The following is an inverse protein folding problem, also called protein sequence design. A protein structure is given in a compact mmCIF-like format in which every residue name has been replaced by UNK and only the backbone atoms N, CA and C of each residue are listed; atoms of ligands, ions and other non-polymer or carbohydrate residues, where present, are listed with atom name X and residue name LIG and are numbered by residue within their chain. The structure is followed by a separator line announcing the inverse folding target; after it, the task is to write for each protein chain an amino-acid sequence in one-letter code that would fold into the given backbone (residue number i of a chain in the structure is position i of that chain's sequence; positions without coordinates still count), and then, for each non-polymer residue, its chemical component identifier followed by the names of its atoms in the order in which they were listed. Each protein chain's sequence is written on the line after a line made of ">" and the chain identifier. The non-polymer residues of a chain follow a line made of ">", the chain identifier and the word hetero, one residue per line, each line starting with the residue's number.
data_IF_421814783947
#
_entry.id   IF_421814783947
#
_cell.length_a   1.000
_cell.length_b   1.000
_cell.length_c   1.000
_cell.angle_alpha   90.00
_cell.angle_beta   90.00
_cell.angle_gamma   90.00
#
_symmetry.space_group_name_H-M   'P 1'
#
loop_
_entity.id
_entity.type
_entity.pdbx_description
1 polymer ?
#
# COMPACT_ATOMS: atom_id res chain seq x y z
N UNK A 1 19.29 -22.61 27.40
CA UNK A 1 18.62 -22.00 27.22
C UNK A 1 17.34 -22.73 26.33
N UNK A 2 16.18 -22.34 26.67
CA UNK A 2 14.92 -22.76 25.74
C UNK A 2 15.18 -21.90 24.77
N UNK A 3 14.63 -22.80 23.81
CA UNK A 3 14.31 -22.10 22.24
C UNK A 3 13.62 -20.52 22.48
N UNK A 4 13.68 -19.58 21.57
CA UNK A 4 12.57 -18.36 21.17
C UNK A 4 11.16 -19.28 20.62
N UNK A 5 10.99 -20.30 20.08
CA UNK A 5 9.80 -20.84 20.30
C UNK A 5 9.26 -20.99 21.43
N UNK A 6 10.09 -22.35 22.28
CA UNK A 6 9.40 -22.50 23.64
C UNK A 6 9.03 -21.55 24.48
N UNK A 7 9.72 -20.29 24.43
CA UNK A 7 9.12 -19.13 24.99
C UNK A 7 7.96 -18.60 24.43
N UNK A 8 7.81 -19.00 22.93
CA UNK A 8 7.10 -17.82 22.52
C UNK A 8 5.57 -19.28 22.81
N UNK A 9 5.90 -20.36 23.10
CA UNK A 9 4.79 -20.99 23.32
C UNK A 9 4.61 -21.15 24.49
N UNK A 10 5.17 -20.41 25.43
CA UNK A 10 4.71 -20.28 26.71
C UNK A 10 4.10 -18.90 27.15
N UNK A 11 4.42 -18.25 26.29
CA UNK A 11 3.95 -16.91 26.71
C UNK A 11 2.48 -16.85 25.93
N UNK A 12 2.02 -17.39 24.74
CA UNK A 12 0.87 -17.57 24.31
C UNK A 12 -0.22 -18.70 24.93
N UNK A 13 0.19 -19.14 26.39
CA UNK A 13 -0.58 -19.57 26.89
C UNK A 13 -1.35 -18.44 27.77
N UNK A 14 -0.72 -17.45 27.81
CA UNK A 14 -1.66 -15.96 28.56
C UNK A 14 -1.41 -15.17 27.50
N UNK A 15 -1.42 -14.93 26.61
CA UNK A 15 -1.20 -14.22 25.24
C UNK A 15 -1.78 -14.49 24.19
N UNK A 16 -2.95 -14.39 24.21
CA UNK A 16 -3.35 -15.03 22.90
C UNK A 16 -3.05 -14.54 21.54
N UNK A 17 -2.72 -13.11 21.57
CA UNK A 17 -2.33 -12.27 20.18
C UNK A 17 -0.96 -12.90 20.05
N UNK A 18 -0.39 -13.74 20.50
CA UNK A 18 1.32 -14.53 19.98
C UNK A 18 0.89 -15.74 19.28
N UNK A 19 -0.73 -15.92 19.12
CA UNK A 19 -1.26 -17.36 17.91
C UNK A 19 -0.27 -17.29 16.61
N UNK A 20 -0.63 -16.24 15.95
CA UNK A 20 0.35 -16.31 14.74
C UNK A 20 1.38 -16.50 14.72
N UNK A 21 2.40 -16.01 15.50
CA UNK A 21 3.75 -15.83 15.94
C UNK A 21 4.20 -17.65 16.36
N UNK A 22 3.03 -18.11 16.82
CA UNK A 22 3.58 -19.97 17.32
C UNK A 22 2.89 -20.42 16.62
N UNK A 23 2.20 -20.15 15.53
CA UNK A 23 1.75 -21.27 14.65
C UNK A 23 3.11 -20.78 13.44
N UNK A 24 3.03 -19.51 13.20
CA UNK A 24 4.51 -19.65 12.12
C UNK A 24 6.09 -20.09 12.51
N UNK A 25 6.18 -20.35 13.62
CA UNK A 25 7.40 -21.08 14.46
C UNK A 25 7.11 -22.53 14.54
N UNK A 26 5.90 -22.97 14.19
CA UNK A 26 5.69 -24.33 14.24
C UNK A 26 5.72 -25.07 12.79
N UNK A 27 5.29 -24.13 12.03
CA UNK A 27 4.66 -24.86 10.70
C UNK A 27 5.73 -25.32 9.54
N UNK A 28 6.48 -26.61 9.52
CA UNK A 28 7.63 -27.24 9.23
C UNK A 28 6.88 -27.37 7.61
N UNK A 29 6.09 -27.26 7.18
CA UNK A 29 5.21 -27.42 6.15
C UNK A 29 5.62 -26.04 4.89
N UNK A 30 5.64 -25.13 5.28
CA UNK A 30 6.49 -24.10 4.60
C UNK A 30 7.83 -24.58 4.26
N UNK A 31 7.97 -25.45 3.51
CA UNK A 31 9.05 -25.29 2.71
C UNK A 31 9.61 -24.47 2.00
N UNK A 32 10.84 -23.22 2.03
CA UNK A 32 10.81 -22.13 1.61
C UNK A 32 10.92 -22.86 0.51
N UNK A 33 9.59 -22.66 -0.24
CA UNK A 33 9.24 -22.89 -2.02
C UNK A 33 9.80 -21.48 -2.82
N UNK A 34 11.04 -22.04 -3.39
CA UNK A 34 11.28 -21.62 -4.09
C UNK A 34 11.65 -20.19 -4.62
N UNK A 35 11.71 -19.35 -3.36
CA UNK A 35 11.93 -18.24 -3.65
C UNK A 35 13.31 -18.45 -3.24
N UNK A 36 14.26 -18.62 -4.02
CA UNK A 36 15.82 -18.25 -5.05
C UNK A 36 16.36 -17.32 -3.90
N UNK A 37 16.22 -16.59 -3.70
CA UNK A 37 16.61 -15.30 -2.53
C UNK A 37 16.10 -15.43 -1.52
N UNK A 38 16.75 -16.26 -0.45
CA UNK A 38 16.39 -16.04 0.95
C UNK A 38 16.36 -14.28 1.63
N UNK A 39 16.18 -14.55 2.92
CA UNK A 39 15.90 -13.09 3.58
C UNK A 39 17.11 -12.38 3.34
N UNK A 40 16.68 -10.88 2.66
CA UNK A 40 18.38 -10.16 2.50
C UNK A 40 18.50 -9.32 3.81
N UNK A 41 19.68 -9.77 4.35
CA UNK A 41 20.01 -9.30 5.68
C UNK A 41 21.20 -8.43 5.43
N UNK A 42 20.90 -7.10 6.14
CA UNK A 42 22.29 -6.16 6.06
C UNK A 42 22.46 -5.18 7.91
N UNK A 43 23.47 -4.74 7.79
CA UNK A 43 23.82 -3.87 8.95
C UNK A 43 25.09 -3.25 8.90
N UNK A 44 24.52 -2.08 9.72
CA UNK A 44 25.55 -0.81 9.86
C UNK A 44 26.18 -1.03 11.64
N UNK A 45 27.31 -0.45 11.67
CA UNK A 45 28.01 -0.54 12.66
C UNK A 45 28.21 1.41 13.27
N UNK A 46 27.40 1.49 14.34
CA UNK A 46 27.95 3.00 15.00
C UNK A 46 29.33 2.87 15.71
N UNK A 47 30.52 3.78 15.74
CA UNK A 47 31.27 3.79 16.91
C UNK A 47 31.62 5.27 17.16
N UNK A 48 32.10 5.44 17.81
CA UNK A 48 31.97 6.88 18.66
C UNK A 48 33.17 7.78 17.51
N UNK A 49 33.73 7.44 16.78
CA UNK A 49 34.79 8.60 15.92
C UNK A 49 33.82 8.27 13.97
N UNK A 50 33.18 8.01 14.17
CA UNK A 50 32.43 7.58 12.48
C UNK A 50 31.74 9.44 12.53
N UNK A 51 32.54 9.65 11.75
CA UNK A 51 32.57 11.16 10.88
C UNK A 51 32.60 11.01 9.46
N UNK A 52 32.40 9.42 8.96
CA UNK A 52 32.25 9.28 7.76
C UNK A 52 31.05 9.15 6.55
N UNK A 53 30.99 8.39 5.53
CA UNK A 53 29.78 7.32 5.33
C UNK A 53 30.16 6.03 5.48
N UNK A 54 28.98 5.81 6.15
CA UNK A 54 28.64 4.11 6.97
C UNK A 54 29.04 3.68 5.59
N UNK A 55 29.21 1.96 5.79
CA UNK A 55 29.48 0.90 5.17
C UNK A 55 27.98 0.28 5.61
N UNK A 56 26.92 -0.14 4.43
CA UNK A 56 25.94 -1.24 5.03
C UNK A 56 26.74 -2.35 4.33
N UNK A 57 26.66 -3.46 5.04
CA UNK A 57 27.02 -4.95 5.04
C UNK A 57 26.03 -5.79 4.87
N UNK A 58 25.97 -6.22 3.49
CA UNK A 58 25.02 -7.34 3.59
C UNK A 58 25.04 -8.93 3.67
N UNK A 59 24.41 -9.22 4.41
CA UNK A 59 24.77 -10.55 5.24
C UNK A 59 24.17 -11.82 4.78
N UNK A 60 24.86 -13.04 4.99
CA UNK A 60 23.80 -14.32 5.25
C UNK A 60 23.97 -14.67 6.66
N UNK A 61 22.48 -15.87 6.71
CA UNK A 61 22.44 -16.50 8.29
C UNK A 61 23.22 -16.70 9.14
N UNK A 62 24.41 -17.32 8.84
CA UNK A 62 25.78 -17.65 9.31
C UNK A 62 26.43 -16.43 9.64
N UNK A 63 26.72 -15.88 9.01
CA UNK A 63 27.12 -14.32 9.40
C UNK A 63 26.64 -13.33 10.57
N UNK A 64 25.06 -13.40 10.23
CA UNK A 64 24.00 -12.89 11.23
C UNK A 64 24.40 -13.61 12.78
N UNK A 65 24.50 -15.15 12.74
CA UNK A 65 24.92 -15.99 13.67
C UNK A 65 26.01 -14.99 14.44
N UNK A 66 27.04 -15.33 13.44
CA UNK A 66 28.43 -14.83 14.11
C UNK A 66 28.42 -13.26 14.95
N UNK A 67 27.81 -12.08 14.01
CA UNK A 67 27.62 -10.63 14.65
C UNK A 67 27.02 -10.72 15.73
N UNK A 68 25.51 -11.53 15.75
CA UNK A 68 24.97 -11.72 16.92
C UNK A 68 25.34 -11.90 18.08
N UNK A 69 26.36 -13.10 17.85
CA UNK A 69 27.14 -13.76 19.17
C UNK A 69 28.26 -12.55 19.68
N UNK A 70 28.74 -11.60 18.79
CA UNK A 70 29.68 -10.23 19.53
C UNK A 70 28.73 -9.39 20.57
N UNK A 71 27.56 -9.48 20.28
CA UNK A 71 26.95 -8.33 20.74
C UNK A 71 26.97 -8.39 22.42
N UNK A 72 27.04 -9.77 23.21
CA UNK A 72 27.17 -10.50 24.11
C UNK A 72 28.41 -9.98 24.97
N UNK A 73 29.77 -10.07 24.26
CA UNK A 73 30.94 -9.86 23.92
C UNK A 73 31.37 -8.80 25.28
N UNK A 74 32.07 -8.16 26.20
CA UNK A 74 32.44 -6.99 26.49
C UNK A 74 33.67 -6.56 25.45
N UNK A 75 33.42 -4.88 24.89
CA UNK A 75 34.42 -4.77 24.01
C UNK A 75 35.51 -5.27 24.71
N UNK A 76 36.57 -5.81 23.78
CA UNK A 76 37.49 -6.35 24.31
C UNK A 76 38.46 -5.05 24.46
N UNK A 77 39.19 -4.57 25.90
CA UNK A 77 40.50 -3.70 26.02
C UNK A 77 41.60 -4.34 25.19
N UNK A 78 41.31 -4.79 23.83
CA UNK A 78 42.41 -4.53 22.98
C UNK A 78 42.26 -3.49 22.43
N UNK A 79 43.71 -2.54 22.29
CA UNK A 79 44.04 -1.51 22.32
C UNK A 79 43.50 -0.86 20.73
N UNK A 80 42.46 -1.26 19.93
CA UNK A 80 42.25 -0.13 18.88
C UNK A 80 40.60 0.55 19.24
N UNK A 81 41.13 1.70 18.89
CA UNK A 81 40.43 2.81 19.39
C UNK A 81 38.98 3.17 18.57
N UNK A 82 38.07 1.86 18.51
CA UNK A 82 36.83 2.12 18.02
C UNK A 82 35.82 1.27 18.95
N UNK A 83 35.55 2.11 19.94
CA UNK A 83 34.65 1.61 21.01
C UNK A 83 32.95 1.83 20.28
N UNK A 84 32.34 0.52 20.27
CA UNK A 84 31.25 0.80 19.28
C UNK A 84 29.99 1.47 20.48
N UNK A 85 29.39 1.84 19.94
CA UNK A 85 27.62 2.54 20.46
C UNK A 85 26.61 1.38 20.52
N UNK A 86 26.96 1.03 19.32
CA UNK A 86 25.69 -0.06 19.09
C UNK A 86 25.32 -0.13 17.38
N UNK A 87 23.92 -0.77 17.24
CA UNK A 87 24.40 -1.49 16.04
C UNK A 87 22.80 -1.40 15.40
N UNK A 88 22.68 -1.17 14.20
CA UNK A 88 21.87 -1.53 12.91
C UNK A 88 21.59 -2.58 12.29
N UNK A 89 20.26 -3.55 12.69
CA UNK A 89 20.16 -4.87 11.90
C UNK A 89 19.05 -4.62 10.72
N UNK A 90 19.19 -4.74 9.80
CA UNK A 90 17.96 -4.58 8.81
C UNK A 90 17.71 -6.15 7.98
N UNK A 91 16.41 -6.35 8.11
CA UNK A 91 15.89 -7.75 7.39
C UNK A 91 14.69 -7.06 6.77
N UNK A 92 14.95 -7.22 5.19
CA UNK A 92 13.73 -7.62 4.57
C UNK A 92 13.40 -9.42 3.83
N UNK A 93 11.94 -9.72 4.49
CA UNK A 93 11.51 -10.58 4.03
C UNK A 93 12.04 -11.85 5.48
N UNK A 94 11.66 -11.24 6.38
CA UNK A 94 11.52 -12.13 7.49
C UNK A 94 10.92 -13.64 7.52
N UNK A 95 11.95 -14.51 7.91
CA UNK A 95 11.95 -15.79 7.72
C UNK A 95 11.27 -16.35 9.28
N UNK A 96 11.13 -18.04 9.36
CA UNK A 96 11.43 -18.26 10.81
C UNK A 96 12.52 -18.44 11.47
N UNK A 97 13.82 -18.94 10.89
CA UNK A 97 14.87 -19.38 11.24
C UNK A 97 15.34 -17.47 11.96
N UNK A 98 15.20 -16.82 11.00
CA UNK A 98 15.83 -15.26 11.95
C UNK A 98 15.28 -14.83 12.49
N UNK A 99 13.99 -15.08 12.95
CA UNK A 99 13.24 -14.96 14.09
C UNK A 99 13.48 -15.51 15.09
N UNK A 100 13.70 -17.35 15.19
CA UNK A 100 14.59 -17.59 15.82
C UNK A 100 15.95 -17.21 16.42
N UNK A 101 17.04 -17.42 15.75
CA UNK A 101 18.04 -16.51 15.96
C UNK A 101 18.25 -15.35 16.44
N UNK A 102 17.54 -14.02 16.13
CA UNK A 102 17.37 -12.80 16.69
C UNK A 102 17.09 -12.89 18.07
N UNK A 103 15.70 -13.68 17.99
CA UNK A 103 14.85 -13.42 19.23
C UNK A 103 15.55 -14.15 20.36
N UNK A 104 15.97 -15.28 20.16
CA UNK A 104 16.49 -16.25 21.07
C UNK A 104 18.33 -15.49 21.64
N UNK A 105 18.59 -14.71 20.54
CA UNK A 105 20.35 -14.40 20.80
C UNK A 105 20.16 -13.00 21.51
N UNK A 106 19.44 -11.75 21.04
CA UNK A 106 19.00 -10.60 21.36
C UNK A 106 17.71 -10.33 22.11
N UNK A 107 17.05 -11.52 22.96
CA UNK A 107 16.04 -11.16 23.66
C UNK A 107 14.96 -10.49 23.39
N UNK A 108 14.79 -10.43 22.12
CA UNK A 108 13.63 -9.88 21.80
C UNK A 108 11.90 -10.33 21.86
N UNK A 109 11.40 -9.29 22.46
CA UNK A 109 10.03 -9.39 22.51
C UNK A 109 8.94 -10.30 21.71
N UNK A 110 8.63 -11.21 22.13
CA UNK A 110 7.73 -11.74 20.97
C UNK A 110 6.53 -11.04 20.21
N UNK A 111 6.37 -10.27 21.22
CA UNK A 111 4.93 -8.89 20.41
C UNK A 111 5.55 -8.26 19.25
N UNK A 112 6.45 -7.94 19.32
CA UNK A 112 7.60 -7.33 18.06
C UNK A 112 7.61 -7.95 17.13
N UNK A 113 7.86 -9.41 17.09
CA UNK A 113 7.30 -10.16 15.76
C UNK A 113 5.97 -10.21 15.02
N UNK A 114 5.08 -11.12 16.85
CA UNK A 114 3.65 -10.72 15.94
C UNK A 114 3.25 -9.94 15.33
N UNK A 115 3.31 -8.44 16.19
CA UNK A 115 3.05 -7.13 15.36
C UNK A 115 3.12 -7.22 13.99
N UNK A 116 4.44 -7.49 13.43
CA UNK A 116 4.88 -7.64 12.27
C UNK A 116 4.37 -8.49 11.20
N UNK A 117 4.00 -9.53 11.79
CA UNK A 117 3.38 -11.10 11.41
C UNK A 117 2.04 -10.83 11.26
N UNK A 118 1.43 -9.11 11.69
CA UNK A 118 0.08 -9.14 11.72
C UNK A 118 -0.13 -8.97 10.29
N UNK A 119 -1.85 -9.43 10.14
CA UNK A 119 -2.71 -9.07 9.02
C UNK A 119 -2.27 -10.19 7.82
N UNK A 120 -1.38 -11.70 8.75
CA UNK A 120 -1.37 -13.03 7.87
C UNK A 120 -2.72 -13.63 7.73
N UNK A 121 -3.70 -13.30 8.84
CA UNK A 121 -4.99 -14.11 8.22
C UNK A 121 -5.67 -13.09 9.54
N UNK A 122 -7.38 -13.14 8.60
CA UNK A 122 -8.23 -12.51 9.65
C UNK A 122 -9.07 -13.44 10.70
N UNK A 123 -8.24 -14.08 11.60
CA UNK A 123 -9.31 -15.13 12.38
C UNK A 123 -9.56 -14.64 13.68
N UNK A 124 -11.21 -14.95 13.32
CA UNK A 124 -11.71 -14.65 14.26
C UNK A 124 -11.64 -14.96 15.60
N UNK A 125 -10.76 -15.91 16.07
CA UNK A 125 -10.70 -16.92 16.97
C UNK A 125 -9.52 -16.01 18.07
N UNK A 126 -8.95 -15.36 17.03
CA UNK A 126 -7.58 -14.78 18.08
C UNK A 126 -7.59 -13.17 18.30
N UNK A 127 -7.33 -12.24 19.60
CA UNK A 127 -7.08 -10.83 19.56
C UNK A 127 -5.36 -10.30 18.58
N UNK A 128 -5.83 -9.44 17.75
CA UNK A 128 -4.38 -8.63 16.94
C UNK A 128 -3.39 -8.68 17.96
N UNK A 129 -2.12 -8.41 17.74
CA UNK A 129 -1.30 -7.83 18.64
C UNK A 129 -1.55 -6.13 18.81
N UNK A 130 -2.15 -5.30 17.85
CA UNK A 130 -1.69 -4.22 17.42
C UNK A 130 -3.33 -4.32 18.37
N UNK A 131 -4.17 -4.73 18.30
CA UNK A 131 -5.67 -4.20 19.11
C UNK A 131 -5.62 -4.31 20.52
N UNK A 132 -5.17 -5.38 21.13
CA UNK A 132 -4.72 -5.39 22.50
C UNK A 132 -3.69 -4.69 23.41
N UNK A 133 -2.91 -3.76 22.67
CA UNK A 133 -1.35 -2.76 23.15
C UNK A 133 -2.44 -1.77 23.41
N UNK A 134 -2.79 -1.40 24.84
CA UNK A 134 -3.45 -0.24 25.29
C UNK A 134 -2.05 0.74 25.11
N UNK A 135 -2.82 2.38 24.96
CA UNK A 135 -2.20 3.28 24.92
C UNK A 135 -0.96 3.54 25.76
N UNK A 136 -1.78 3.24 27.01
CA UNK A 136 -0.48 3.33 28.23
C UNK A 136 0.89 2.47 28.30
N UNK A 137 0.42 0.91 27.83
CA UNK A 137 1.48 0.21 27.62
C UNK A 137 2.32 0.44 26.36
N UNK A 138 1.79 1.05 24.88
CA UNK A 138 2.24 1.22 24.09
C UNK A 138 3.34 2.17 24.22
N UNK A 139 3.16 3.25 25.09
CA UNK A 139 4.16 4.61 25.87
C UNK A 139 5.51 3.60 25.82
N UNK A 140 5.25 2.95 26.59
CA UNK A 140 6.57 2.05 27.09
C UNK A 140 7.53 0.93 26.56
N UNK A 141 6.43 0.82 25.05
CA UNK A 141 7.37 -0.47 24.13
C UNK A 141 8.27 0.18 23.67
N UNK A 142 9.33 -0.41 23.32
CA UNK A 142 10.86 -0.71 22.63
C UNK A 142 10.06 -0.88 21.19
N UNK A 143 9.77 -0.92 20.84
CA UNK A 143 9.18 -0.92 18.95
C UNK A 143 8.04 -0.75 18.76
N UNK A 144 7.88 0.24 17.56
CA UNK A 144 6.70 0.35 16.48
C UNK A 144 6.30 -0.70 15.29
N UNK A 145 5.01 -1.02 14.83
CA UNK A 145 4.95 -1.58 13.68
C UNK A 145 4.48 -0.70 12.69
N UNK A 146 5.00 0.19 11.47
CA UNK A 146 3.78 0.59 10.75
C UNK A 146 3.87 0.16 9.39
N UNK A 147 2.32 -0.36 9.70
CA UNK A 147 1.43 -1.21 8.09
C UNK A 147 0.89 -0.12 7.41
N UNK A 148 1.31 -0.27 6.39
CA UNK A 148 0.62 0.52 4.85
C UNK A 148 0.19 -0.28 3.66
N UNK A 149 0.24 0.51 2.55
CA UNK A 149 -0.18 0.27 1.44
C UNK A 149 0.59 0.71 0.27
N UNK A 150 0.92 -0.01 -0.70
CA UNK A 150 1.67 0.83 -1.82
C UNK A 150 0.25 0.21 -2.40
N UNK A 151 0.33 1.50 -3.56
CA UNK A 151 -0.77 1.90 -4.98
C UNK A 151 0.22 1.01 -6.22
N UNK A 152 0.32 0.04 -6.91
CA UNK A 152 0.42 -0.54 -7.96
C UNK A 152 -0.47 -0.58 -9.28
N UNK A 153 0.24 -0.07 -10.33
CA UNK A 153 -0.40 -0.06 -11.61
C UNK A 153 -0.30 -1.27 -12.18
N UNK A 154 -0.51 -2.42 -12.73
CA UNK A 154 -0.66 -3.53 -12.73
C UNK A 154 -1.19 -3.77 -15.03
N UNK A 155 -0.53 -3.57 -16.14
CA UNK A 155 -0.27 -4.32 -17.09
C UNK A 155 -1.70 -4.69 -17.68
N UNK A 156 -2.09 -4.53 -18.83
CA UNK A 156 -3.37 -5.13 -19.12
C UNK A 156 -2.98 -5.85 -19.80
N UNK A 157 -2.21 -6.79 -20.51
CA UNK A 157 -1.73 -7.99 -20.96
C UNK A 157 -2.01 -9.00 -20.21
N UNK A 158 -3.32 -9.81 -20.94
CA UNK A 158 -4.00 -11.01 -21.06
C UNK A 158 -4.17 -10.78 -19.74
N UNK A 159 -4.81 -10.52 -18.65
CA UNK A 159 -5.44 -10.84 -17.33
C UNK A 159 -6.33 -11.57 -17.81
N UNK A 160 -6.22 -12.84 -17.76
CA UNK A 160 -7.62 -14.13 -17.85
C UNK A 160 -8.67 -13.83 -17.37
N UNK A 161 -9.62 -13.13 -17.93
CA UNK A 161 -11.05 -12.75 -17.70
C UNK A 161 -11.57 -13.92 -17.16
N UNK A 162 -11.08 -14.72 -17.50
CA UNK A 162 -11.57 -16.37 -16.38
C UNK A 162 -11.32 -16.22 -14.94
N UNK A 163 -10.55 -15.12 -14.61
CA UNK A 163 -10.61 -15.40 -12.74
C UNK A 163 -11.26 -14.38 -12.17
N UNK A 164 -12.45 -14.49 -12.16
CA UNK A 164 -13.22 -13.97 -11.20
C UNK A 164 -12.92 -13.92 -9.49
N UNK A 165 -11.71 -14.45 -9.60
CA UNK A 165 -11.15 -14.55 -7.87
C UNK A 165 -9.95 -13.37 -7.74
N UNK A 166 -9.92 -12.07 -8.68
CA UNK A 166 -8.73 -11.22 -7.99
C UNK A 166 -9.19 -10.50 -6.67
N UNK A 167 -10.09 -10.68 -5.94
CA UNK A 167 -10.67 -10.58 -4.43
C UNK A 167 -9.83 -11.02 -3.40
N UNK A 168 -8.86 -11.39 -3.84
CA UNK A 168 -8.42 -12.34 -2.72
C UNK A 168 -6.77 -12.84 -3.45
N UNK A 169 -5.96 -12.00 -3.78
CA UNK A 169 -4.51 -11.98 -3.75
C UNK A 169 -3.68 -12.05 -2.57
N UNK A 170 -2.54 -13.10 -2.93
CA UNK A 170 -1.85 -12.62 -1.94
C UNK A 170 -0.40 -12.27 -2.38
N UNK A 171 0.58 -11.70 -2.20
CA UNK A 171 2.31 -11.09 -2.42
C UNK A 171 2.76 -12.64 -2.39
N UNK A 172 4.00 -12.91 -3.50
CA UNK A 172 4.39 -13.92 -3.22
C UNK A 172 5.69 -13.52 -2.29
N UNK A 173 5.59 -13.50 -0.89
CA UNK A 173 6.39 -13.16 -0.21
C UNK A 173 6.01 -14.38 1.57
N UNK A 174 7.24 -14.65 1.86
CA UNK A 174 6.67 -15.92 3.13
C UNK A 174 6.00 -15.30 4.22
N UNK A 175 5.82 -13.65 4.18
CA UNK A 175 4.65 -13.67 5.28
C UNK A 175 2.96 -12.85 4.35
N UNK A 176 1.86 -13.70 3.95
CA UNK A 176 1.62 -13.71 3.29
C UNK A 176 1.00 -12.26 3.20
N UNK A 177 1.03 -11.00 2.63
CA UNK A 177 0.33 -9.94 2.23
C UNK A 177 -0.68 -9.53 1.51
N UNK A 178 -1.94 -9.13 1.42
CA UNK A 178 -2.69 -9.42 0.85
C UNK A 178 -2.42 -8.20 -0.16
N UNK A 179 -3.16 -8.57 -1.72
CA UNK A 179 -2.74 -7.56 -2.55
C UNK A 179 -4.61 -7.42 -3.34
N UNK A 180 -5.47 -5.91 -2.94
CA UNK A 180 -6.74 -5.86 -3.27
C UNK A 180 -6.73 -5.61 -4.99
N UNK A 181 -6.89 -5.69 -6.00
CA UNK A 181 -7.01 -5.41 -7.03
C UNK A 181 -8.34 -4.30 -7.04
N UNK A 182 -8.61 -2.93 -8.00
CA UNK A 182 -9.10 -2.35 -7.80
C UNK A 182 -10.04 -2.16 -9.10
N UNK A 183 -11.12 -1.80 -9.56
CA UNK A 183 -11.93 -1.86 -10.45
C UNK A 183 -10.83 -1.50 -11.48
N UNK A 184 -11.30 -1.91 -12.73
CA UNK A 184 -10.70 -1.43 -14.31
C UNK A 184 -11.53 0.22 -14.36
N UNK A 185 -9.95 0.83 -14.51
CA UNK A 185 -10.95 2.11 -15.25
C UNK A 185 -10.06 2.59 -16.02
N UNK A 186 -10.04 3.01 -17.45
CA UNK A 186 -9.40 3.54 -18.96
C UNK A 186 -8.56 2.57 -19.24
N UNK A 187 -8.53 1.59 -19.07
CA UNK A 187 -7.77 0.19 -19.58
C UNK A 187 -6.25 0.15 -18.91
N UNK A 188 -6.80 0.69 -17.31
CA UNK A 188 -5.69 0.51 -16.40
C UNK A 188 -5.90 -0.06 -15.13
N UNK A 189 -5.69 -1.37 -14.40
CA UNK A 189 -5.93 -2.31 -13.39
C UNK A 189 -4.98 -1.41 -12.02
N UNK A 190 -5.22 -0.81 -11.36
CA UNK A 190 -4.86 -0.42 -9.94
C UNK A 190 -4.90 -1.81 -8.72
N UNK A 191 -4.25 -1.71 -8.04
CA UNK A 191 -4.21 -2.28 -6.65
C UNK A 191 -3.48 -1.88 -5.61
N UNK A 192 -3.69 -2.22 -4.36
CA UNK A 192 -3.32 -2.14 -2.94
C UNK A 192 -2.54 -2.99 -2.58
N UNK A 193 -1.10 -3.02 -2.55
CA UNK A 193 -0.65 -4.27 -1.92
C UNK A 193 -0.22 -3.64 -0.19
N UNK A 194 -0.46 -4.81 0.56
CA UNK A 194 -0.23 -4.52 1.78
C UNK A 194 1.65 -4.86 2.02
N UNK A 195 1.64 -4.43 2.93
CA UNK A 195 3.15 -3.76 3.59
C UNK A 195 3.21 -3.07 5.10
N UNK A 196 4.44 -4.33 5.65
CA UNK A 196 4.85 -3.91 6.52
C UNK A 196 6.28 -3.29 7.29
N UNK A 197 6.49 -2.59 7.87
CA UNK A 197 7.51 -2.09 8.48
C UNK A 197 7.96 -2.27 10.35
N UNK A 198 8.92 -3.15 10.83
CA UNK A 198 8.70 -3.28 12.15
C UNK A 198 10.36 -2.46 12.62
N UNK A 199 9.98 -1.77 13.58
CA UNK A 199 11.43 -0.93 14.36
C UNK A 199 11.65 -1.64 15.41
N UNK A 200 12.32 -1.46 16.13
CA UNK A 200 12.98 -1.77 17.43
C UNK A 200 14.48 -1.72 17.62
N UNK A 201 14.26 -1.18 19.23
CA UNK A 201 15.28 -0.81 19.70
C UNK A 201 15.44 -1.53 21.00
N UNK A 202 16.55 -2.25 21.31
CA UNK A 202 16.71 -3.05 22.59
C UNK A 202 18.09 -2.38 22.98
N UNK A 203 17.80 -1.84 24.75
CA UNK A 203 19.16 -1.84 25.00
C UNK A 203 20.13 -3.42 25.76
N UNK A 204 20.82 -3.15 25.00
CA UNK A 204 21.79 -4.71 25.68
C UNK A 204 22.86 -4.65 26.91
N UNK A 205 23.53 -3.79 27.09
CA UNK A 205 24.15 -3.10 28.05
C UNK A 205 24.28 -1.49 27.88
N UNK A 206 24.98 -1.17 29.13
CA UNK A 206 24.38 0.47 29.48
C UNK A 206 24.63 1.34 28.56
N UNK A 207 26.06 0.92 27.63
CA UNK A 207 26.25 1.80 26.46
C UNK A 207 26.15 1.55 25.22
N UNK A 208 25.35 0.07 25.63
CA UNK A 208 24.92 0.04 24.06
C UNK A 208 24.21 -1.29 23.37
N UNK A 209 23.30 -0.40 22.45
CA UNK A 209 22.23 -0.65 21.73
C UNK A 209 22.07 -1.63 20.58
N UNK A 210 20.90 -2.19 20.52
CA UNK A 210 20.45 -2.94 19.58
C UNK A 210 19.34 -2.55 18.46
N UNK A 211 19.64 -1.79 17.33
CA UNK A 211 18.30 -1.39 16.82
C UNK A 211 18.22 -2.36 15.58
N UNK A 212 16.62 -2.85 14.80
CA UNK A 212 16.40 -3.87 14.74
C UNK A 212 15.35 -3.27 13.12
N UNK A 213 15.50 -3.79 12.10
CA UNK A 213 14.26 -2.61 11.58
C UNK A 213 14.05 -3.93 10.72
N UNK A 214 12.88 -4.34 10.24
CA UNK A 214 12.01 -5.63 9.47
C UNK A 214 11.21 -5.03 8.37
N UNK A 215 11.33 -4.94 7.66
CA UNK A 215 10.78 -4.84 6.01
C UNK A 215 10.18 -6.12 5.52
N UNK A 216 8.79 -5.65 4.59
CA UNK A 216 8.61 -6.84 3.87
C UNK A 216 9.47 -7.08 2.59
N UNK A 217 9.79 -7.83 1.38
CA UNK A 217 10.27 -7.54 0.38
C UNK A 217 9.82 -6.89 -0.34
N UNK A 218 10.62 -6.13 -1.77
CA UNK A 218 10.05 -5.46 -3.04
C UNK A 218 8.76 -6.02 -3.68
N UNK A 219 8.48 -4.60 -4.63
CA UNK A 219 7.15 -5.16 -5.11
C UNK A 219 8.01 -6.45 -6.18
N UNK A 220 7.10 -7.27 -6.54
CA UNK A 220 7.27 -8.65 -7.27
C UNK A 220 6.31 -8.62 -8.65
N UNK A 221 6.23 -9.67 -9.50
CA UNK A 221 5.33 -9.57 -10.45
C UNK A 221 4.44 -10.58 -10.14
N UNK A 222 4.38 -11.72 -8.73
CA UNK A 222 4.04 -12.95 -8.57
C UNK A 222 3.32 -12.85 -7.68
N UNK A 223 2.08 -13.59 -8.12
CA UNK A 223 0.44 -13.35 -6.91
C UNK A 223 0.47 -14.64 -6.48
N UNK A 224 -0.21 -15.27 -5.37
CA UNK A 224 -0.84 -16.32 -5.09
C UNK A 224 -2.59 -16.05 -5.03
N UNK A 225 -3.35 -16.58 -5.51
CA UNK A 225 -4.69 -16.53 -4.94
C UNK A 225 -5.00 -17.61 -4.06
N UNK A 226 -5.83 -17.25 -3.27
CA UNK A 226 -6.26 -17.85 -1.91
C UNK A 226 -7.51 -19.29 -2.48
N UNK A 227 -6.62 -20.22 -1.69
CA UNK A 227 -6.81 -21.83 -2.27
C UNK A 227 -6.61 -22.16 -3.63
N UNK A 228 -5.81 -21.48 -4.22
CA UNK A 228 -4.92 -22.20 -5.82
C UNK A 228 -3.23 -21.75 -5.36
N UNK A 229 -2.46 -23.15 -5.93
CA UNK A 229 -1.18 -23.12 -6.10
C UNK A 229 -0.50 -23.07 -6.99
N UNK A 230 -1.90 -22.03 -8.12
CA UNK A 230 -1.63 -21.35 -9.10
C UNK A 230 -1.56 -20.23 -9.03
N UNK A 231 0.18 -19.73 -9.07
CA UNK A 231 0.97 -18.52 -9.36
C UNK A 231 0.13 -17.74 -9.94
N UNK A 232 0.07 -16.73 -9.91
CA UNK A 232 -0.56 -15.49 -11.22
C UNK A 232 0.91 -14.44 -11.88
N UNK A 233 1.23 -13.96 -12.41
CA UNK A 233 2.63 -13.24 -12.88
C UNK A 233 1.60 -12.01 -13.69
N UNK A 234 1.60 -10.96 -12.50
CA UNK A 234 1.21 -9.67 -13.29
C UNK A 234 2.54 -8.82 -13.04
N UNK A 235 2.67 -8.40 -14.49
CA UNK A 235 3.73 -6.99 -14.57
C UNK A 235 2.57 -5.98 -13.92
N UNK A 236 3.46 -5.59 -12.74
CA UNK A 236 3.18 -4.47 -11.70
C UNK A 236 3.76 -3.63 -11.72
N UNK A 237 3.56 -1.92 -11.55
CA UNK A 237 4.79 -1.00 -11.21
C UNK A 237 3.89 -0.07 -10.41
N UNK A 238 4.77 0.47 -9.57
CA UNK A 238 4.26 1.82 -8.89
C UNK A 238 3.41 2.82 -9.30
N UNK A 239 1.91 2.99 -9.01
CA UNK A 239 1.05 4.09 -9.41
C UNK A 239 2.24 5.27 -9.43
N UNK A 240 2.02 6.36 -10.61
CA UNK A 240 2.83 7.29 -11.36
C UNK A 240 4.32 7.33 -10.64
N UNK A 241 4.90 5.95 -10.35
CA UNK A 241 6.30 6.28 -10.38
C UNK A 241 6.17 6.29 -8.58
N UNK A 242 5.53 5.68 -7.86
CA UNK A 242 6.09 5.56 -6.36
C UNK A 242 5.82 6.74 -5.58
N UNK A 243 6.49 7.00 -4.24
CA UNK A 243 6.77 7.79 -3.70
C UNK A 243 7.73 8.82 -4.54
N UNK A 244 8.02 9.62 -3.60
CA UNK A 244 9.29 10.83 -3.82
C UNK A 244 9.95 10.52 -2.72
N UNK A 245 11.31 10.15 -3.13
CA UNK A 245 12.59 9.44 -2.35
C UNK A 245 13.17 11.26 -2.11
N UNK A 246 13.07 11.92 -0.76
CA UNK A 246 13.20 13.36 -0.44
C UNK A 246 14.79 13.42 -0.52
N UNK A 247 15.87 12.92 -1.39
CA UNK A 247 16.94 12.71 -1.31
C UNK A 247 17.34 14.22 -1.54
N UNK A 248 18.83 14.62 -1.35
CA UNK A 248 19.39 15.71 -1.63
C UNK A 248 19.79 15.10 -3.20
N UNK A 249 19.75 16.44 -3.93
CA UNK A 249 19.60 16.50 -5.23
C UNK A 249 21.37 15.43 -6.04
N UNK A 250 22.44 16.04 -5.11
CA UNK A 250 23.66 15.31 -5.10
C UNK A 250 23.96 13.73 -5.11
N UNK A 251 22.66 13.25 -3.94
CA UNK A 251 22.68 11.84 -4.02
C UNK A 251 21.53 10.95 -5.02
N UNK A 252 20.61 11.80 -5.43
CA UNK A 252 20.59 10.92 -6.69
C UNK A 252 20.99 9.94 -7.64
N UNK A 253 22.19 10.60 -7.95
CA UNK A 253 22.90 9.44 -9.15
C UNK A 253 23.49 8.53 -8.09
N UNK A 254 23.95 8.23 -6.84
CA UNK A 254 24.48 7.11 -6.34
C UNK A 254 23.51 6.44 -5.97
N UNK A 255 22.47 6.59 -6.12
CA UNK A 255 20.88 5.63 -5.97
C UNK A 255 20.42 5.12 -6.62
N UNK A 256 20.93 5.84 -8.40
CA UNK A 256 20.51 5.39 -9.63
C UNK A 256 21.56 4.22 -9.73
N UNK A 257 22.87 4.22 -9.14
CA UNK A 257 24.07 3.31 -9.35
C UNK A 257 23.50 2.18 -8.21
N UNK A 258 23.03 2.74 -6.77
CA UNK A 258 23.75 1.78 -6.07
C UNK A 258 22.30 0.41 -5.81
N UNK A 259 20.65 1.36 -6.41
CA UNK A 259 19.55 0.43 -6.31
C UNK A 259 19.52 -0.25 -7.85
N UNK A 260 20.24 0.40 -8.48
CA UNK A 260 19.71 -0.36 -10.27
C UNK A 260 18.45 0.12 -10.33
N UNK A 261 17.98 -0.26 -12.10
CA UNK A 261 16.60 0.48 -12.24
C UNK A 261 15.36 -0.12 -11.77
N UNK A 262 15.77 -1.45 -11.26
CA UNK A 262 14.81 -2.12 -10.96
C UNK A 262 14.51 -2.07 -9.58
N UNK A 263 15.41 -1.68 -8.21
CA UNK A 263 15.02 -1.86 -6.92
C UNK A 263 15.17 -0.58 -6.36
N UNK A 264 14.66 0.23 -6.75
CA UNK A 264 14.13 1.55 -6.44
C UNK A 264 13.38 1.84 -5.35
N UNK A 265 12.53 0.50 -5.32
CA UNK A 265 10.88 0.73 -4.72
C UNK A 265 11.19 -0.06 -2.61
N UNK A 266 12.51 -0.92 -3.25
CA UNK A 266 12.75 -1.58 -2.09
C UNK A 266 12.93 -0.81 -0.81
N UNK A 267 12.05 -1.57 0.48
CA UNK A 267 12.07 -0.34 1.53
C UNK A 267 13.61 -0.28 2.38
N UNK A 268 14.27 -1.41 1.94
CA UNK A 268 15.58 -1.78 2.69
C UNK A 268 16.62 -1.16 1.80
N UNK A 269 16.46 -1.24 0.28
CA UNK A 269 17.45 -0.20 -0.75
C UNK A 269 17.37 1.27 -0.07
N UNK A 270 16.28 1.56 0.02
CA UNK A 270 16.01 3.08 0.21
C UNK A 270 16.82 3.67 1.78
N UNK A 271 16.26 2.73 2.35
CA UNK A 271 16.21 2.62 4.03
C UNK A 271 18.13 2.61 4.19
N UNK A 272 19.10 1.91 3.66
CA UNK A 272 20.08 2.15 3.23
C UNK A 272 20.64 3.15 2.78
N UNK A 273 20.38 3.68 1.98
CA UNK A 273 20.97 5.35 1.08
C UNK A 273 20.79 6.05 2.65
N UNK A 274 19.73 6.20 3.02
CA UNK A 274 19.47 7.18 4.11
C UNK A 274 20.57 6.89 4.89
N UNK A 275 20.46 5.72 5.45
CA UNK A 275 21.38 5.91 6.75
C UNK A 275 23.05 5.50 6.45
N UNK A 276 23.38 5.17 5.21
CA UNK A 276 24.61 5.00 5.26
C UNK A 276 25.41 6.69 4.33
N UNK A 277 24.37 7.57 3.67
CA UNK A 277 24.62 9.12 3.42
C UNK A 277 23.83 10.13 4.07
N UNK A 278 23.04 9.89 4.82
CA UNK A 278 22.25 11.21 5.77
C UNK A 278 22.14 10.81 7.21
N UNK A 279 22.90 10.63 7.50
CA UNK A 279 23.06 11.25 9.56
C UNK A 279 21.90 12.08 9.98
N UNK A 280 21.17 11.38 10.28
CA UNK A 280 20.22 12.96 10.73
C UNK A 280 21.01 13.67 11.87
N UNK A 281 20.84 14.72 12.10
CA UNK A 281 21.03 15.59 13.05
C UNK A 281 20.83 15.43 14.28
N UNK A 282 19.50 14.78 14.09
CA UNK A 282 19.03 14.41 15.10
C UNK A 282 19.09 12.54 15.88
N UNK A 283 19.83 12.17 14.91
CA UNK A 283 19.97 10.78 15.13
C UNK A 283 21.51 10.78 16.11
N UNK A 284 21.15 10.46 17.42
CA UNK A 284 22.15 10.28 18.46
C UNK A 284 23.05 8.72 18.99
N UNK A 285 24.12 8.23 18.04
CA UNK A 285 24.27 6.90 18.69
C UNK A 285 24.46 6.52 19.92
N UNK A 286 25.13 7.68 20.53
CA UNK A 286 25.62 7.27 22.25
C UNK A 286 23.75 7.46 22.80
N UNK A 287 22.94 8.28 22.44
CA UNK A 287 21.54 7.74 23.20
C UNK A 287 20.38 7.32 21.95
N UNK A 288 20.21 6.94 21.12
CA UNK A 288 19.59 6.49 20.53
C UNK A 288 17.85 6.61 20.97
N UNK A 289 16.87 7.25 20.45
CA UNK A 289 15.64 7.36 21.02
C UNK A 289 15.09 6.25 19.73
N UNK A 290 13.59 5.50 20.26
CA UNK A 290 13.00 4.74 19.20
C UNK A 290 12.59 5.73 18.01
N UNK A 291 12.19 6.60 18.29
CA UNK A 291 11.76 7.59 17.45
C UNK A 291 13.17 8.04 16.51
N UNK A 292 14.04 8.57 16.52
CA UNK A 292 14.99 8.68 15.80
C UNK A 292 15.46 7.73 15.17
N UNK A 293 15.84 6.63 15.36
CA UNK A 293 15.44 4.95 15.12
C UNK A 293 14.91 4.85 13.47
N UNK A 294 13.24 5.52 14.26
CA UNK A 294 12.42 5.15 13.24
C UNK A 294 12.02 6.03 12.25
N UNK A 295 12.51 7.23 12.03
CA UNK A 295 12.50 8.57 11.16
C UNK A 295 12.53 8.29 9.87
N UNK A 296 13.43 7.78 9.34
CA UNK A 296 13.27 7.64 7.76
C UNK A 296 12.04 6.50 7.54
N UNK A 297 11.65 5.36 8.38
CA UNK A 297 11.03 4.29 7.94
C UNK A 297 9.61 5.12 7.77
N UNK A 298 9.45 6.31 9.28
CA UNK A 298 7.69 6.89 9.00
C UNK A 298 7.88 8.31 7.90
N UNK A 299 9.05 8.39 7.54
CA UNK A 299 8.88 9.49 6.07
C UNK A 299 8.51 8.40 4.73
N UNK A 300 9.15 7.32 4.66
CA UNK A 300 9.09 6.15 3.44
C UNK A 300 7.80 6.01 3.77
N UNK A 301 6.92 5.60 4.97
CA UNK A 301 5.60 5.14 5.01
C UNK A 301 4.81 6.32 4.33
N UNK A 302 5.34 7.63 5.27
CA UNK A 302 4.21 8.66 4.78
C UNK A 302 3.23 8.69 3.34
N UNK A 303 5.26 8.79 2.48
CA UNK A 303 5.21 8.93 0.83
C UNK A 303 4.30 8.10 0.78
N UNK A 304 4.39 6.88 0.84
CA UNK A 304 3.75 5.52 0.25
C UNK A 304 1.75 6.02 0.92
N UNK A 305 1.79 6.25 1.96
CA UNK A 305 0.62 6.88 2.11
C UNK A 305 -0.18 8.08 0.99
N UNK A 306 0.93 8.37 0.74
CA UNK A 306 -0.03 10.00 -0.01
C UNK A 306 0.10 9.55 -1.32
N UNK A 307 0.67 8.10 -2.13
CA UNK A 307 0.87 7.91 -3.13
C UNK A 307 -0.92 6.74 -3.23
N UNK A 308 -0.59 6.29 -2.01
CA UNK A 308 -2.27 5.47 -1.65
C UNK A 308 -3.33 6.47 -1.84
N UNK A 309 -3.24 7.14 -1.24
CA UNK A 309 -4.92 8.31 -1.14
C UNK A 309 -5.01 8.64 -2.76
N UNK A 310 -3.42 9.31 -3.67
CA UNK A 310 -4.03 9.61 -4.73
C UNK A 310 -4.38 8.58 -5.76
N UNK A 311 -4.08 7.44 -5.36
CA UNK A 311 -4.91 6.11 -6.36
C UNK A 311 -6.34 6.19 -6.21
N UNK A 312 -6.47 6.30 -4.42
CA UNK A 312 -7.79 6.08 -4.05
C UNK A 312 -8.59 7.20 -4.74
N UNK A 313 -7.92 8.40 -4.88
CA UNK A 313 -8.50 9.78 -5.41
C UNK A 313 -9.10 9.80 -6.98
N UNK A 314 -8.24 9.30 -7.45
CA UNK A 314 -8.11 9.40 -8.78
C UNK A 314 -9.25 7.79 -9.22
N UNK A 315 -9.23 6.74 -8.94
CA UNK A 315 -10.40 5.84 -9.15
C UNK A 315 -11.74 6.43 -8.94
N UNK A 316 -11.79 7.49 -7.41
CA UNK A 316 -13.00 7.97 -7.23
C UNK A 316 -13.71 8.59 -8.51
N UNK A 317 -12.75 9.61 -8.52
CA UNK A 317 -12.82 10.84 -9.68
C UNK A 317 -13.55 10.23 -10.89
N UNK A 318 -12.81 9.03 -11.31
CA UNK A 318 -12.98 8.17 -12.75
C UNK A 318 -14.36 7.77 -12.26
N UNK A 319 -14.98 7.21 -11.59
CA UNK A 319 -15.97 6.46 -11.44
C UNK A 319 -17.37 7.68 -11.66
N UNK A 320 -16.74 8.38 -10.77
CA UNK A 320 -17.80 10.14 -11.21
C UNK A 320 -18.26 10.40 -12.75
N UNK A 321 -17.24 10.30 -13.38
CA UNK A 321 -16.96 11.12 -14.52
C UNK A 321 -17.52 9.60 -15.36
N UNK A 322 -17.33 8.61 -15.23
CA UNK A 322 -18.05 7.34 -16.14
C UNK A 322 -19.63 7.32 -15.66
N UNK A 323 -20.10 7.72 -14.79
CA UNK A 323 -21.98 7.94 -14.38
C UNK A 323 -22.30 9.36 -15.43
N UNK A 324 -21.40 9.77 -15.26
CA UNK A 324 -21.97 11.39 -16.44
C UNK A 324 -22.22 11.13 -17.81
N UNK A 325 -21.47 10.17 -18.60
CA UNK A 325 -21.60 9.56 -20.19
C UNK A 325 -21.87 8.97 -19.97
N UNK A 326 -22.78 8.14 -19.02
CA UNK A 326 -23.88 7.41 -19.49
C UNK A 326 -25.78 8.04 -19.24
N UNK A 327 -25.27 8.81 -18.58
CA UNK A 327 -26.32 10.14 -18.36
C UNK A 327 -26.09 10.88 -19.88
N UNK A 328 -25.51 11.14 -20.17
CA UNK A 328 -25.58 12.01 -21.62
C UNK A 328 -25.68 11.69 -23.12
N UNK A 329 -25.63 10.39 -22.63
CA UNK A 329 -26.06 9.21 -23.89
C UNK A 329 -27.08 8.87 -23.55
N UNK A 330 -28.25 8.73 -22.83
CA UNK A 330 -29.50 8.34 -22.76
C UNK A 330 -30.69 9.67 -22.76
N UNK A 331 -29.56 10.78 -22.97
CA UNK A 331 -30.73 11.98 -23.90
C UNK A 331 -32.50 12.28 -23.95
N UNK A 332 -32.91 12.50 -22.66
CA UNK A 332 -34.12 12.69 -22.26
C UNK A 332 -34.28 13.63 -23.00
N UNK A 333 -34.97 13.81 -24.10
CA UNK A 333 -35.33 15.01 -25.19
C UNK A 333 -36.86 14.70 -24.70
N UNK A 334 -37.05 14.32 -23.08
CA UNK A 334 -38.49 14.65 -22.80
C UNK A 334 -39.01 16.45 -22.32
N UNK A 335 -37.83 17.40 -22.47
CA UNK A 335 -38.11 18.63 -22.08
C UNK A 335 -38.41 19.55 -23.17
N UNK A 336 -38.33 19.30 -24.34
CA UNK A 336 -38.49 19.82 -25.64
C UNK A 336 -40.16 19.62 -26.23
N UNK A 337 -41.15 18.70 -25.73
CA UNK A 337 -42.32 18.41 -25.99
C UNK A 337 -43.47 19.42 -25.45
N UNK A 338 -43.20 19.80 -24.07
CA UNK A 338 -44.19 20.19 -23.39
C UNK A 338 -44.55 21.82 -23.25
N UNK A 339 -43.73 22.36 -24.99
CA UNK A 339 -44.14 24.23 -24.59
C UNK A 339 -45.31 23.80 -26.29
N UNK A 340 -44.86 22.92 -26.88
CA UNK A 340 -46.26 23.58 -28.34
C UNK A 340 -47.40 23.45 -28.30
N UNK A 341 -48.07 22.82 -26.81
CA UNK A 341 -49.93 22.65 -26.66
C UNK A 341 -50.44 23.42 -25.84
N UNK A 342 -49.94 24.82 -26.05
CA UNK A 342 -50.62 26.03 -25.62
C UNK A 342 -50.15 27.31 -25.92
N UNK A 343 -50.98 27.28 -27.36
CA UNK A 343 -50.97 29.00 -28.51
C UNK A 343 -51.58 28.52 -29.63
N UNK A 344 -53.27 28.71 -29.76
CA UNK A 344 -53.49 29.67 -31.10
C UNK A 344 -54.63 29.03 -31.42
N UNK A 345 -56.03 29.52 -31.01
CA UNK A 345 -57.36 29.03 -31.78
C UNK A 345 -56.77 30.70 -32.26
N UNK A 346 -57.75 30.47 -33.57
CA UNK A 346 -58.78 31.81 -34.36
C UNK A 346 -57.46 32.46 -35.22
N UNK A 347 -57.65 32.41 -36.24
CA UNK A 347 -58.50 33.03 -37.29
C UNK A 347 -58.21 32.79 -38.69
N UNK A 348 -59.58 33.03 -39.55
CA UNK A 348 -59.71 33.23 -40.95
C UNK A 348 -58.92 34.32 -41.33
N UNK A 349 -58.53 34.57 -42.92
CA UNK A 349 -59.12 34.44 -44.12
C UNK A 349 -58.71 34.87 -45.51
N UNK A 350 -58.57 34.22 -46.38
CA UNK A 350 -58.95 34.64 -47.56
C UNK A 350 -57.80 35.05 -48.84
N UNK A 351 -57.99 34.50 -50.10
CA UNK A 351 -57.45 35.09 -51.29
C UNK A 351 -56.38 34.66 -52.08
N UNK A 352 -56.19 33.66 -53.27
CA UNK A 352 -56.75 33.21 -54.50
C UNK A 352 -55.93 33.99 -55.93
N UNK A 353 -55.53 32.59 -56.28
CA UNK A 353 -54.63 32.71 -57.95
C UNK A 353 -53.36 33.48 -58.24
N UNK A 354 -52.85 32.79 -58.95
CA UNK A 354 -52.76 32.41 -60.49
C UNK A 354 -52.21 31.61 -61.00
N UNK A 355 -51.92 30.58 -61.92
CA UNK A 355 -50.86 29.57 -62.56
C UNK A 355 -49.73 30.33 -63.47
N UNK A 356 -48.68 29.58 -63.99
CA UNK A 356 -48.39 29.75 -65.14
C UNK A 356 -47.18 28.58 -65.10
N UNK A 357 -47.79 27.38 -66.09
CA UNK A 357 -46.58 26.66 -66.89
C UNK A 357 -45.48 26.87 -67.11
N UNK A 358 -44.32 26.06 -67.43
CA UNK A 358 -43.51 25.19 -68.35
C UNK A 358 -43.11 24.03 -68.63
N UNK A 359 -43.26 23.49 -69.83
CA UNK A 359 -42.55 22.00 -70.19
C UNK A 359 -40.73 22.24 -70.61
N UNK A 360 -40.49 21.23 -70.61
CA UNK A 360 -39.59 20.38 -71.97
C UNK A 360 -38.44 19.51 -70.78
N UNK A 361 -38.69 17.98 -71.27
CA UNK A 361 -38.29 16.59 -72.13
C UNK A 361 -37.27 16.62 -72.93
N UNK A 362 -37.04 15.21 -72.67
CA UNK A 362 -35.33 14.56 -73.40
C UNK A 362 -35.05 13.52 -72.30
N UNK A 363 -35.88 12.19 -71.89
CA UNK A 363 -35.31 10.77 -73.21
C UNK A 363 -34.18 10.56 -72.07
N UNK A 364 -33.47 9.38 -72.04
CA UNK A 364 -33.68 8.04 -72.04
C UNK A 364 -32.93 6.68 -71.28
N UNK A 365 -33.93 5.98 -70.75
CA UNK A 365 -34.05 4.44 -70.91
C UNK A 365 -32.41 3.45 -70.16
N UNK A 366 -32.83 2.87 -69.05
CA UNK A 366 -33.11 1.22 -69.46
C UNK A 366 -33.43 0.45 -68.30
N UNK A 367 -34.34 -0.03 -68.16
CA UNK A 367 -34.38 -1.66 -67.31
C UNK A 367 -34.07 -1.31 -65.82
N UNK A 368 -35.87 -2.57 -65.29
CA UNK A 368 -35.88 -3.24 -64.84
C UNK A 368 -34.73 -4.14 -63.46
N UNK A 369 -35.58 -4.59 -62.29
CA UNK A 369 -36.59 -5.08 -62.31
C UNK A 369 -36.99 -5.22 -60.67
N UNK A 370 -38.45 -5.45 -60.19
CA UNK A 370 -38.69 -4.84 -58.99
C UNK A 370 -38.97 -5.63 -57.92
N UNK A 371 -38.79 -6.17 -56.68
CA UNK A 371 -39.08 -7.13 -55.78
C UNK A 371 -38.87 -6.69 -54.35
N UNK A 372 -39.51 -6.07 -54.16
CA UNK A 372 -40.34 -5.79 -52.23
C UNK A 372 -40.63 -6.68 -51.64
N UNK A 373 -39.74 -6.81 -50.75
CA UNK A 373 -40.07 -7.34 -49.59
C UNK A 373 -39.50 -6.73 -48.20
N UNK A 374 -40.69 -5.83 -47.93
CA UNK A 374 -40.78 -5.05 -46.64
C UNK A 374 -40.55 -6.11 -45.22
N UNK A 375 -39.44 -5.80 -44.55
CA UNK A 375 -38.34 -6.46 -43.76
C UNK A 375 -39.73 -5.52 -42.55
N UNK A 376 -40.01 -5.77 -41.30
CA UNK A 376 -40.72 -5.35 -40.12
C UNK A 376 -40.15 -4.79 -39.49
N UNK A 377 -39.84 -3.32 -38.89
CA UNK A 377 -39.54 -2.72 -37.74
C UNK A 377 -39.34 -3.36 -36.50
N UNK A 378 -38.38 -4.19 -36.39
CA UNK A 378 -37.70 -4.49 -34.91
C UNK A 378 -37.82 -3.39 -34.00
N UNK A 379 -38.94 -3.30 -33.31
CA UNK A 379 -39.11 -2.74 -31.87
C UNK A 379 -38.63 -3.34 -30.93
N UNK A 380 -37.49 -3.42 -30.92
CA UNK A 380 -37.16 -4.92 -29.46
C UNK A 380 -35.52 -3.57 -29.07
N UNK A 381 -35.79 -3.50 -27.33
CA UNK A 381 -34.55 -3.34 -26.72
C UNK A 381 -34.72 -2.34 -26.36
N UNK A 382 -35.51 -1.52 -25.80
CA UNK A 382 -35.37 -0.53 -24.77
C UNK A 382 -35.51 -1.24 -23.07
N UNK A 383 -36.07 -1.88 -23.32
CA UNK A 383 -36.07 -2.56 -21.38
C UNK A 383 -35.11 -3.78 -21.72
N UNK A 384 -34.34 -4.08 -22.17
CA UNK A 384 -32.72 -4.63 -21.55
C UNK A 384 -31.75 -3.61 -21.91
N UNK A 385 -31.88 -2.28 -22.39
CA UNK A 385 -30.97 -1.53 -21.65
C UNK A 385 -30.83 -1.03 -20.59
N UNK A 386 -32.07 -1.08 -20.43
CA UNK A 386 -32.17 -0.12 -18.55
C UNK A 386 -31.96 -1.19 -17.71
N UNK A 387 -32.15 -2.55 -17.75
CA UNK A 387 -31.67 -3.24 -16.69
C UNK A 387 -30.39 -3.51 -17.13
N UNK A 388 -29.21 -3.47 -18.03
CA UNK A 388 -27.65 -3.28 -17.49
C UNK A 388 -27.02 -1.92 -16.93
N UNK A 389 -28.35 -0.89 -16.89
CA UNK A 389 -27.94 0.43 -15.86
C UNK A 389 -28.06 0.32 -14.86
N UNK A 390 -29.13 -0.43 -13.94
CA UNK A 390 -29.60 -0.52 -12.77
C UNK A 390 -28.36 -1.43 -12.41
N UNK A 391 -28.16 -2.71 -13.19
CA UNK A 391 -26.96 -3.58 -12.44
C UNK A 391 -25.58 -3.12 -12.24
N UNK A 392 -25.58 -2.32 -13.05
CA UNK A 392 -24.24 -1.17 -13.50
C UNK A 392 -23.93 -0.39 -11.94
N UNK A 393 -24.44 0.65 -11.74
CA UNK A 393 -25.12 1.34 -10.69
C UNK A 393 -25.22 0.51 -9.46
N UNK A 394 -25.58 -0.30 -9.14
CA UNK A 394 -25.39 -1.30 -8.27
C UNK A 394 -23.69 -1.53 -7.96
N UNK A 395 -23.54 -2.21 -9.10
CA UNK A 395 -22.36 -2.57 -8.91
C UNK A 395 -21.10 -1.44 -8.63
N UNK A 396 -21.36 -0.18 -8.86
CA UNK A 396 -20.36 0.98 -8.77
C UNK A 396 -21.17 1.35 -6.89
N UNK A 397 -21.93 1.45 -6.89
CA UNK A 397 -22.50 1.55 -5.16
C UNK A 397 -22.02 1.07 -4.42
N UNK A 398 -21.75 -0.36 -5.12
CA UNK A 398 -20.86 -1.59 -4.11
C UNK A 398 -19.02 -1.76 -3.66
N UNK A 399 -18.86 -1.05 -4.94
CA UNK A 399 -17.83 -0.39 -4.66
C UNK A 399 -17.33 0.70 -4.08
N UNK A 400 -17.94 1.83 -4.32
CA UNK A 400 -17.90 3.07 -3.75
C UNK A 400 -17.48 2.71 -2.14
N UNK A 401 -19.11 2.11 -1.63
CA UNK A 401 -18.90 1.67 -0.46
C UNK A 401 -18.18 0.96 0.08
N UNK A 402 -16.97 0.13 -0.72
CA UNK A 402 -16.00 -0.90 -0.54
C UNK A 402 -15.07 0.06 -0.22
N UNK A 403 -14.55 1.28 -0.95
CA UNK A 403 -13.81 2.32 -0.84
C UNK A 403 -13.54 3.01 0.57
N UNK A 404 -14.92 3.35 0.40
CA UNK A 404 -15.26 4.45 2.12
C UNK A 404 -14.98 3.75 2.93
N UNK A 405 -15.36 2.18 3.05
CA UNK A 405 -14.78 1.53 4.01
C UNK A 405 -13.47 1.12 4.19
N UNK A 406 -12.60 0.84 3.36
CA UNK A 406 -11.34 1.05 3.38
C UNK A 406 -10.35 2.53 3.83
N UNK A 407 -10.94 3.37 3.73
CA UNK A 407 -10.37 4.51 4.05
C UNK A 407 -10.86 4.61 4.79
N UNK A 408 -11.73 4.66 6.27
CA UNK A 408 -11.67 3.81 7.67
C UNK A 408 -10.90 3.47 8.32
N UNK A 409 -10.86 1.82 7.66
CA UNK A 409 -9.94 1.17 8.03
C UNK A 409 -8.01 1.83 7.84
N UNK A 410 -8.27 2.41 7.24
CA UNK A 410 -6.71 3.37 7.12
C UNK A 410 -6.39 4.35 8.16
N UNK A 411 -7.53 5.46 9.12
CA UNK A 411 -7.23 6.40 10.07
C UNK A 411 -6.56 5.59 10.89
N UNK A 412 -7.70 4.58 11.22
CA UNK A 412 -6.43 3.96 12.95
C UNK A 412 -4.76 4.02 12.51
N UNK A 413 -4.26 3.44 11.51
CA UNK A 413 -3.07 3.39 11.30
C UNK A 413 -2.42 4.37 11.27
N UNK A 414 -2.84 5.38 10.27
CA UNK A 414 -2.17 6.90 10.60
C UNK A 414 -2.31 7.68 11.96
N UNK A 415 -3.50 7.34 12.55
CA UNK A 415 -3.50 7.69 13.63
C UNK A 415 -2.13 6.69 14.91
N UNK A 416 -1.98 6.21 14.76
CA UNK A 416 -1.42 5.23 15.20
C UNK A 416 0.36 5.83 15.03
N UNK A 417 0.83 6.10 14.00
CA UNK A 417 2.05 7.05 13.85
C UNK A 417 1.93 8.44 14.39
N UNK A 418 0.44 9.27 14.50
CA UNK A 418 0.56 10.22 15.36
C UNK A 418 0.86 9.85 16.49
N UNK A 419 0.15 9.09 17.00
CA UNK A 419 0.16 9.16 18.65
C UNK A 419 1.79 8.83 18.73
N UNK A 420 2.50 8.25 18.08
CA UNK A 420 3.86 7.59 18.16
C UNK A 420 4.51 8.88 18.67
N UNK A 421 4.90 9.12 16.89
CA UNK A 421 5.47 10.44 17.13
C UNK A 421 5.04 11.40 18.01
N UNK A 422 4.16 12.11 18.58
CA UNK A 422 3.46 12.85 19.04
C UNK A 422 4.07 12.53 20.89
N UNK A 423 3.85 11.31 21.10
CA UNK A 423 4.21 10.99 22.70
C UNK A 423 5.61 10.60 22.73
N UNK A 424 6.38 10.41 21.66
CA UNK A 424 7.59 10.39 21.88
C UNK A 424 8.15 11.35 21.29
N UNK A 425 8.06 12.34 20.65
CA UNK A 425 8.32 13.34 20.63
C UNK A 425 8.41 14.72 22.01
N UNK A 426 7.29 14.24 22.70
CA UNK A 426 7.38 15.08 23.57
C UNK A 426 8.49 14.58 24.92
N UNK A 427 9.15 13.80 24.35
CA UNK A 427 9.90 13.23 25.65
C UNK A 427 11.44 13.57 25.06
N UNK A 428 11.60 13.80 24.30
CA UNK A 428 12.61 14.75 23.19
C UNK A 428 13.10 15.80 23.88
N UNK A 429 14.62 15.95 24.32
CA UNK A 429 14.57 17.32 25.30
C UNK A 429 15.33 18.37 24.42
N UNK A 430 15.36 18.01 22.66
CA UNK A 430 15.98 19.34 22.10
C UNK A 430 15.12 19.88 21.39
N UNK A 431 14.49 21.71 20.84
CA UNK A 431 13.61 21.71 20.51
C UNK A 431 13.92 21.45 19.43
N UNK A 432 15.14 21.77 18.72
CA UNK A 432 15.50 21.57 16.76
C UNK A 432 14.77 19.93 16.71
N UNK A 433 15.35 18.79 17.43
CA UNK A 433 14.77 18.02 16.94
C UNK A 433 13.12 17.87 17.03
N UNK A 434 12.36 18.61 18.31
CA UNK A 434 11.39 18.30 18.32
C UNK A 434 10.34 18.84 16.97
N UNK A 435 11.07 19.98 15.83
CA UNK A 435 10.33 21.05 15.29
C UNK A 435 10.34 19.77 13.98
N UNK A 436 11.41 18.80 13.83
CA UNK A 436 11.81 18.09 12.56
C UNK A 436 10.39 16.65 12.90
N UNK A 437 10.20 16.60 14.18
CA UNK A 437 9.15 15.39 14.63
C UNK A 437 7.86 16.13 14.56
N UNK A 438 7.74 17.13 14.92
CA UNK A 438 6.47 17.89 14.47
C UNK A 438 5.42 18.27 13.30
N UNK A 439 7.22 18.13 12.38
CA UNK A 439 6.44 18.20 10.60
C UNK A 439 6.19 16.48 10.38
N UNK A 440 6.91 15.50 11.18
CA UNK A 440 6.36 14.41 10.42
C UNK A 440 4.43 14.24 10.78
N UNK A 441 4.57 14.63 12.60
CA UNK A 441 2.71 14.79 12.95
C UNK A 441 2.17 15.38 12.12
N UNK A 442 2.45 15.98 11.64
CA UNK A 442 2.10 17.11 10.46
C UNK A 442 1.33 16.58 9.22
N UNK A 443 2.63 15.93 8.87
CA UNK A 443 2.40 14.90 7.53
C UNK A 443 1.80 13.81 7.33
N UNK A 444 1.34 13.22 8.77
CA UNK A 444 0.66 12.04 9.16
C UNK A 444 -1.21 13.07 9.38
N UNK A 445 -0.95 13.48 10.42
CA UNK A 445 -2.44 14.11 10.37
C UNK A 445 -2.88 14.60 9.14
N UNK A 446 -1.93 15.54 8.17
CA UNK A 446 -2.92 16.13 6.78
C UNK A 446 -3.30 14.71 5.93
N UNK A 447 -2.29 13.45 6.33
CA UNK A 447 -3.43 12.45 5.32
C UNK A 447 -4.55 12.14 5.95
N UNK A 448 -4.83 11.92 7.06
CA UNK A 448 -5.76 11.86 8.17
C UNK A 448 -7.27 12.55 7.32
N UNK A 449 -6.98 13.80 7.16
CA UNK A 449 -7.23 15.05 6.90
C UNK A 449 -8.06 14.98 5.65
N UNK A 450 -7.39 14.10 4.50
CA UNK A 450 -7.33 13.81 3.60
C UNK A 450 -8.44 12.69 3.17
N UNK A 451 -8.78 11.78 3.85
CA UNK A 451 -9.38 10.33 3.74
C UNK A 451 -11.27 10.78 4.16
N UNK A 452 -11.63 11.44 4.93
CA UNK A 452 -12.90 11.84 5.31
C UNK A 452 -13.75 12.77 4.27
N UNK A 453 -12.85 13.20 3.18
CA UNK A 453 -13.69 14.07 1.94
C UNK A 453 -14.14 12.81 1.22
N UNK A 454 -13.33 11.63 1.36
CA UNK A 454 -14.49 10.67 0.34
C UNK A 454 -15.63 10.13 0.95
N UNK A 455 -15.40 10.40 2.28
CA UNK A 455 -17.40 9.62 3.07
C UNK A 455 -18.44 10.62 2.57
N UNK A 456 -18.20 11.71 2.40
CA UNK A 456 -19.67 12.76 2.31
C UNK A 456 -20.04 12.93 0.80
N UNK A 457 -19.14 13.30 -0.48
CA UNK A 457 -19.36 13.56 -1.35
C UNK A 457 -20.82 12.24 -2.28
N UNK A 458 -20.29 10.97 -1.87
CA UNK A 458 -20.87 9.58 -2.36
C UNK A 458 -22.03 9.42 -1.69
N UNK A 459 -22.72 9.70 -1.11
CA UNK A 459 -24.14 9.06 -0.37
C UNK A 459 -25.01 10.46 0.04
N UNK A 460 -24.75 11.96 0.24
CA UNK A 460 -25.58 13.20 0.50
C UNK A 460 -26.33 13.68 -0.91
N UNK A 461 -25.02 13.47 -2.12
CA UNK A 461 -25.54 14.52 -3.18
C UNK A 461 -26.35 13.38 -4.38
N UNK A 462 -26.80 11.92 -4.43
CA UNK A 462 -27.57 11.07 -5.01
C UNK A 462 -28.82 11.17 -4.03
#
# INVERSE_FOLDING_TARGET
>A
MPSYKDRVNEQKKWNPSLHNLCEFLNDTSSKPEDSSTGPNIGFIQFNHNDSGKRKFESSSIEELTKWLSTIKEPPNQTNDTKTSLGRLLFVEDLNREVIELIGSKADIDPFFFASHLDGVSLEIDYPRPSTVILPSIARDQNYITLQYQKALEFSNEKVDKSVQDYDKLNRNCILPRKLTILPETKKKKLGLAQYCCSICLKAIKEDFWLGIILVDPPDECIYKGKGKDRELLFKSKPFQGGHDVFLRQDLYNEVEVLAGSQNRHSMLNILKIYWCNNIQSQFRPESPSLLSLSYFSLKVVAGEWVTYVEALSHQIKQHEHSGDALSHNHGIDARHKSKKNSRNGSSQHNGVNTQQQHKHLGHTEHSQDTSSKKQPKQTRDTRSQKIDTVSQLQFDLVHLEKWGRRCIQTIPKLETAIRFVHSRSIAEKSPTDQEVYNLIEEDYKHLVARLPKFKLQTLGDL
#
